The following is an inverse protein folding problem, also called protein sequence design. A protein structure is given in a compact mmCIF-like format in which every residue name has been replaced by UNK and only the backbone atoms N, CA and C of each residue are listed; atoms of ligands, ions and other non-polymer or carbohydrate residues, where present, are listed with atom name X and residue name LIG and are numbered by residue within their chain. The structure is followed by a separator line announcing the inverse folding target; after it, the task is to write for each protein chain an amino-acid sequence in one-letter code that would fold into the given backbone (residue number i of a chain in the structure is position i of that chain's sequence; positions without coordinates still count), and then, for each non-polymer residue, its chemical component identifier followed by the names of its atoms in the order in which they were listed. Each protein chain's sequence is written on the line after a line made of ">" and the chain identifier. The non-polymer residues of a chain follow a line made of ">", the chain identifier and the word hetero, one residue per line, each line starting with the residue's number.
data_IF_232657782314
#
_entry.id   IF_232657782314
#
_cell.length_a   1.000
_cell.length_b   1.000
_cell.length_c   1.000
_cell.angle_alpha   90.00
_cell.angle_beta   90.00
_cell.angle_gamma   90.00
#
_symmetry.space_group_name_H-M   'P 1'
#
loop_
_entity.id
_entity.type
_entity.pdbx_description
1 polymer ?
#
# COMPACT_ATOMS: atom_id res chain seq x y z
N UNK A 1 1.78 -0.14 -15.71
CA UNK A 1 0.78 0.32 -14.96
C UNK A 1 1.07 1.63 -14.25
N UNK A 2 0.44 2.51 -14.18
CA UNK A 2 0.52 3.53 -14.06
C UNK A 2 -0.71 4.17 -12.86
N UNK A 3 0.15 4.87 -11.98
CA UNK A 3 -1.67 5.26 -11.24
C UNK A 3 -0.68 6.85 -11.23
N UNK A 4 -2.14 7.32 -11.35
CA UNK A 4 -2.48 8.85 -11.95
C UNK A 4 -3.39 8.85 -10.17
N UNK A 5 -3.13 10.26 -10.27
CA UNK A 5 -4.00 10.80 -9.11
C UNK A 5 -5.43 11.93 -9.76
N UNK A 6 -6.53 11.83 -9.16
CA UNK A 6 -7.61 12.47 -9.43
C UNK A 6 -8.77 13.12 -8.24
N UNK A 7 -9.64 14.09 -8.73
CA UNK A 7 -10.76 14.19 -7.75
C UNK A 7 -11.73 14.38 -7.93
N UNK A 8 -12.82 13.84 -7.27
CA UNK A 8 -14.01 13.46 -7.63
C UNK A 8 -14.66 14.82 -7.61
N UNK A 9 -15.41 15.22 -8.42
CA UNK A 9 -16.16 16.77 -8.94
C UNK A 9 -17.75 15.75 -9.73
N UNK A 10 -18.21 16.17 -8.74
CA UNK A 10 -20.25 16.22 -9.74
C UNK A 10 -20.08 14.59 -9.74
N UNK A 11 -19.28 13.97 -8.99
CA UNK A 11 -19.53 12.23 -9.19
C UNK A 11 -18.63 11.66 -10.25
N UNK A 12 -18.16 12.34 -10.79
CA UNK A 12 -16.90 11.56 -11.89
C UNK A 12 -15.61 12.30 -11.10
N UNK A 13 -15.00 11.32 -11.54
CA UNK A 13 -13.25 11.62 -11.51
C UNK A 13 -12.35 12.52 -12.47
N UNK A 14 -11.99 12.89 -12.23
CA UNK A 14 -11.16 14.54 -12.61
C UNK A 14 -10.03 13.66 -12.30
N UNK A 15 -9.63 13.06 -13.79
CA UNK A 15 -7.38 12.88 -13.37
C UNK A 15 -6.95 14.00 -14.02
N UNK A 16 -5.86 14.19 -13.00
CA UNK A 16 -4.70 15.49 -13.30
C UNK A 16 -3.26 15.12 -13.70
N UNK A 17 -2.70 15.53 -14.79
CA UNK A 17 -1.59 15.10 -15.48
C UNK A 17 -2.15 15.31 -16.75
N UNK A 18 -1.43 14.53 -17.52
CA UNK A 18 -1.58 14.02 -18.90
C UNK A 18 -2.58 12.73 -19.06
N UNK A 19 -3.24 13.54 -20.17
CA UNK A 19 -4.77 12.76 -20.62
C UNK A 19 -4.26 11.44 -20.79
N UNK A 20 -5.05 10.82 -20.11
CA UNK A 20 -5.43 8.62 -20.45
C UNK A 20 -5.70 8.54 -22.23
N UNK A 21 -5.43 7.77 -22.59
CA UNK A 21 -5.23 7.63 -24.16
C UNK A 21 -6.49 6.94 -24.06
N UNK A 22 -7.42 7.04 -25.58
CA UNK A 22 -8.63 6.99 -25.55
C UNK A 22 -8.98 5.57 -25.33
N UNK A 23 -9.93 4.88 -25.31
CA UNK A 23 -10.20 3.24 -24.99
C UNK A 23 -9.15 2.80 -23.82
N UNK A 24 -8.59 3.23 -23.02
CA UNK A 24 -8.03 2.60 -21.94
C UNK A 24 -8.82 2.01 -21.07
N UNK A 25 -8.63 1.26 -20.14
CA UNK A 25 -9.81 0.29 -19.76
C UNK A 25 -8.97 0.83 -17.90
N UNK A 26 -9.43 2.02 -17.17
CA UNK A 26 -9.39 2.12 -15.60
C UNK A 26 -9.69 1.50 -14.76
N UNK A 27 -8.86 1.31 -13.35
CA UNK A 27 -8.80 0.72 -12.38
C UNK A 27 -9.50 2.10 -11.23
N UNK A 28 -10.32 2.44 -10.90
CA UNK A 28 -10.17 3.44 -9.26
C UNK A 28 -9.92 2.92 -8.51
N UNK A 29 -8.96 3.32 -7.78
CA UNK A 29 -9.03 2.70 -6.40
C UNK A 29 -8.95 3.61 -5.22
N UNK A 30 -10.26 3.50 -4.78
CA UNK A 30 -10.82 4.33 -3.28
C UNK A 30 -9.85 3.83 -2.14
N UNK A 31 -8.76 4.78 -1.41
CA UNK A 31 -7.92 4.25 -0.18
C UNK A 31 -9.31 5.03 0.65
N UNK A 32 -9.48 3.13 1.67
CA UNK A 32 -9.97 3.86 2.93
C UNK A 32 -8.85 3.76 4.06
N UNK A 33 -7.29 4.49 3.39
CA UNK A 33 -6.26 4.85 4.40
C UNK A 33 -6.78 5.96 5.71
N UNK A 34 -6.97 5.44 6.58
CA UNK A 34 -7.42 5.69 7.99
C UNK A 34 -6.01 6.06 8.36
N UNK A 35 -5.56 7.27 8.24
CA UNK A 35 -4.73 7.81 8.83
C UNK A 35 -4.59 7.34 10.72
N UNK A 36 -3.56 6.99 10.98
CA UNK A 36 -3.42 7.01 12.68
C UNK A 36 -2.22 7.54 12.75
N UNK A 37 -2.41 7.95 14.16
CA UNK A 37 -1.35 8.89 14.93
C UNK A 37 -0.41 7.66 15.97
N UNK A 38 0.87 7.64 15.53
CA UNK A 38 1.66 6.41 16.38
C UNK A 38 2.27 7.41 17.39
N UNK A 39 2.89 6.69 18.29
CA UNK A 39 3.32 7.25 19.68
C UNK A 39 5.10 7.08 18.55
N UNK A 40 6.07 8.19 19.65
CA UNK A 40 7.13 7.68 19.20
C UNK A 40 7.85 6.49 19.03
N UNK A 41 7.53 5.95 20.17
CA UNK A 41 7.71 4.47 20.61
C UNK A 41 7.24 3.61 19.62
N UNK A 42 6.24 3.44 18.98
CA UNK A 42 5.15 2.82 18.41
C UNK A 42 5.68 3.26 16.77
N UNK A 43 6.05 3.75 16.29
CA UNK A 43 7.02 4.43 15.02
C UNK A 43 8.46 3.70 14.92
N UNK A 44 9.37 3.54 16.12
CA UNK A 44 10.32 3.14 16.00
C UNK A 44 10.66 1.40 16.20
N UNK A 45 9.50 1.07 16.32
CA UNK A 45 8.80 -0.03 16.61
C UNK A 45 8.83 -0.56 14.74
N UNK A 46 8.08 0.47 14.37
CA UNK A 46 7.49 0.09 13.29
C UNK A 46 8.67 0.06 12.20
N UNK A 47 8.87 0.89 12.25
CA UNK A 47 10.58 1.06 11.72
C UNK A 47 11.31 0.06 11.56
N UNK A 48 11.57 -0.27 12.81
CA UNK A 48 12.88 -1.58 13.03
C UNK A 48 12.10 -2.92 11.92
N UNK A 49 10.52 -3.35 12.39
CA UNK A 49 10.16 -3.86 11.92
C UNK A 49 10.28 -4.32 10.13
N UNK A 50 10.14 -3.29 9.49
CA UNK A 50 10.16 -2.92 7.93
C UNK A 50 11.94 -3.29 7.84
N UNK A 51 12.69 -2.82 8.78
CA UNK A 51 14.04 -3.32 8.17
C UNK A 51 14.51 -4.57 8.23
N UNK A 52 13.39 -5.31 9.25
CA UNK A 52 14.25 -6.51 9.34
C UNK A 52 13.04 -7.31 8.46
N UNK A 53 12.28 -6.47 7.81
CA UNK A 53 11.73 -7.65 6.87
C UNK A 53 12.63 -7.40 5.32
N UNK A 54 12.81 -6.21 5.33
CA UNK A 54 13.60 -5.34 4.04
C UNK A 54 15.29 -6.67 4.20
N UNK A 55 15.37 -7.50 5.16
CA UNK A 55 16.96 -7.66 4.91
C UNK A 55 16.83 -9.63 4.57
N UNK A 56 15.59 -9.75 4.31
CA UNK A 56 15.45 -11.36 3.08
C UNK A 56 16.56 -12.42 4.55
N UNK A 57 15.77 -11.83 5.79
CA UNK A 57 16.09 -12.71 6.45
C UNK A 57 15.20 -13.99 7.04
N UNK A 58 14.34 -14.72 6.09
CA UNK A 58 13.39 -15.32 6.07
C UNK A 58 13.18 -16.80 6.37
N UNK A 59 12.42 -17.60 6.85
CA UNK A 59 11.89 -18.55 7.30
C UNK A 59 11.32 -19.25 6.46
N UNK A 60 10.87 -20.73 6.21
CA UNK A 60 10.18 -21.43 5.09
C UNK A 60 9.19 -21.40 6.11
N UNK A 61 7.97 -21.21 5.57
CA UNK A 61 6.63 -21.43 6.00
C UNK A 61 5.76 -22.65 6.73
N UNK A 62 6.58 -23.61 6.04
CA UNK A 62 5.68 -25.02 5.66
C UNK A 62 7.02 -25.40 7.46
N UNK A 63 8.25 -24.92 7.77
CA UNK A 63 9.27 -24.98 8.75
C UNK A 63 8.46 -24.37 9.69
N UNK A 64 8.37 -23.42 9.34
CA UNK A 64 7.32 -22.84 10.55
C UNK A 64 6.02 -23.02 11.42
N UNK A 65 4.97 -23.33 10.72
CA UNK A 65 4.06 -24.22 10.68
C UNK A 65 4.09 -25.57 11.70
N UNK A 66 5.41 -26.65 11.16
CA UNK A 66 5.81 -27.69 11.86
C UNK A 66 6.21 -27.45 13.26
N UNK A 67 7.27 -26.32 13.44
CA UNK A 67 7.58 -25.87 15.05
C UNK A 67 6.29 -25.39 16.26
N UNK A 68 5.33 -25.27 15.27
CA UNK A 68 3.84 -24.91 16.39
C UNK A 68 2.61 -25.54 16.12
N UNK A 69 2.80 -26.58 15.51
CA UNK A 69 1.78 -27.52 15.35
C UNK A 69 1.65 -28.99 16.58
#
# INVERSE_FOLDING_TARGET
>A
MRITKGKVVGGHVIVEGDPLDEGSTVTVLISDERTFTLSAEDEAALLRAISEADRDDLVDGDDVIKNIS
#
